data_IF_428301634201
#
_entry.id   IF_428301634201
#
_cell.length_a   1.000
_cell.length_b   1.000
_cell.length_c   1.000
_cell.angle_alpha   90.00
_cell.angle_beta   90.00
_cell.angle_gamma   90.00
#
_symmetry.space_group_name_H-M   'P 1'
#
loop_
_entity.id
_entity.type
_entity.pdbx_description
1 polymer ?
#
# COMPACT_ATOMS: atom_id res chain seq x y z
N UNK A 1 4.71 -19.19 1.32
CA UNK A 1 5.07 -19.11 -0.46
C UNK A 1 4.93 -20.15 -1.12
N UNK A 2 3.95 -21.03 -1.45
CA UNK A 2 3.71 -22.17 -2.21
C UNK A 2 4.29 -21.83 -3.75
N UNK A 3 4.71 -20.85 -4.37
CA UNK A 3 4.66 -20.73 -5.63
C UNK A 3 6.35 -20.11 -6.04
N UNK A 4 7.31 -20.28 -4.53
CA UNK A 4 8.33 -19.89 -5.22
C UNK A 4 8.64 -18.50 -5.45
N UNK A 5 7.70 -17.82 -5.40
CA UNK A 5 7.38 -16.08 -5.65
C UNK A 5 8.13 -15.76 -4.10
N UNK A 6 8.77 -14.45 -4.03
CA UNK A 6 9.10 -13.74 -3.47
C UNK A 6 7.94 -12.48 -2.97
N UNK A 7 7.81 -12.33 -1.54
CA UNK A 7 6.63 -12.12 -0.87
C UNK A 7 7.37 -10.34 -0.81
N UNK A 8 6.69 -9.46 -0.86
CA UNK A 8 7.19 -7.91 -1.33
C UNK A 8 6.05 -7.35 -0.01
N UNK A 9 6.25 -6.60 1.21
CA UNK A 9 5.10 -6.38 2.29
C UNK A 9 5.32 -5.11 1.97
N UNK A 10 4.34 -4.21 2.91
CA UNK A 10 3.82 -2.91 2.72
C UNK A 10 5.18 -1.76 3.31
N UNK A 11 6.27 -0.90 2.71
CA UNK A 11 7.47 -0.91 3.59
C UNK A 11 6.89 0.97 3.98
N UNK A 12 5.36 1.44 3.67
CA UNK A 12 5.13 2.61 3.70
C UNK A 12 5.06 3.00 5.15
N UNK A 13 5.49 3.73 6.08
CA UNK A 13 4.74 3.93 7.74
C UNK A 13 3.62 4.65 7.66
N UNK A 14 2.55 4.31 8.40
CA UNK A 14 1.12 4.98 8.72
C UNK A 14 1.60 6.34 8.81
N UNK A 15 1.09 7.26 7.86
CA UNK A 15 1.30 9.25 8.12
C UNK A 15 0.48 9.55 8.71
N UNK A 16 -0.67 9.03 9.63
CA UNK A 16 -1.15 9.95 10.38
C UNK A 16 -0.91 10.41 11.43
N UNK A 17 0.38 9.72 12.09
CA UNK A 17 1.18 10.25 12.95
C UNK A 17 1.79 11.12 13.12
N UNK A 18 2.19 12.11 11.47
CA UNK A 18 2.50 13.41 11.23
C UNK A 18 2.09 14.46 10.77
N UNK A 19 0.52 14.08 11.35
CA UNK A 19 -0.44 15.15 11.37
C UNK A 19 -1.46 15.02 10.33
N UNK A 20 -1.13 14.25 9.40
CA UNK A 20 -1.95 13.73 8.21
C UNK A 20 -3.44 13.91 8.17
N UNK A 21 -4.54 14.17 7.98
CA UNK A 21 -6.27 13.88 8.25
C UNK A 21 -6.10 12.12 8.21
N UNK A 22 -6.66 11.59 8.78
CA UNK A 22 -6.92 9.69 8.69
C UNK A 22 -7.03 9.32 7.52
N UNK A 23 -8.24 9.98 6.64
CA UNK A 23 -8.85 9.74 5.23
C UNK A 23 -7.61 9.93 4.23
N UNK A 24 -7.20 10.91 4.06
CA UNK A 24 -5.53 10.98 3.65
C UNK A 24 -4.48 10.34 4.17
N UNK A 25 -4.15 9.82 4.54
CA UNK A 25 -3.24 9.59 5.53
C UNK A 25 -2.77 7.66 4.81
N UNK A 26 -1.24 8.00 3.91
CA UNK A 26 -0.71 6.73 3.86
C UNK A 26 -0.68 5.67 4.59
N UNK A 27 -0.87 4.22 4.56
CA UNK A 27 -0.83 2.88 5.16
C UNK A 27 -1.87 3.60 6.70
N UNK A 28 -3.01 4.34 6.42
CA UNK A 28 -4.23 4.87 7.46
C UNK A 28 -4.04 3.51 8.44
N UNK A 29 -4.85 2.11 7.48
CA UNK A 29 -4.81 1.08 8.23
C UNK A 29 -3.54 0.05 8.78
N UNK A 30 -2.86 0.49 8.70
CA UNK A 30 -1.44 -0.01 9.70
C UNK A 30 -0.93 -1.27 9.50
N UNK A 31 -1.26 -1.40 8.17
CA UNK A 31 -0.59 -2.67 6.92
C UNK A 31 0.71 -2.47 6.89
N UNK A 32 1.15 -4.14 7.16
CA UNK A 32 2.91 -4.19 7.16
C UNK A 32 3.10 -5.45 5.97
N UNK A 33 1.94 -6.43 5.87
CA UNK A 33 2.28 -7.52 4.84
C UNK A 33 1.97 -7.44 3.75
N UNK A 34 1.01 -6.49 3.56
CA UNK A 34 0.64 -6.13 2.22
C UNK A 34 -0.18 -4.75 2.25
N UNK A 35 -0.55 -3.98 1.03
CA UNK A 35 -1.68 -3.55 0.73
C UNK A 35 -2.77 -3.44 1.64
N UNK A 36 -3.54 -2.79 2.29
CA UNK A 36 -4.97 -2.79 2.68
C UNK A 36 -5.88 -1.25 2.47
N UNK A 37 -7.26 -1.27 2.26
CA UNK A 37 -7.92 -0.30 2.04
C UNK A 37 -9.41 -0.65 2.31
N UNK A 38 -10.20 -0.10 2.52
CA UNK A 38 -11.49 -0.17 3.68
C UNK A 38 -12.57 0.24 2.53
N UNK A 39 -13.57 -0.62 2.67
CA UNK A 39 -14.33 -0.20 1.55
C UNK A 39 -15.54 -0.22 3.46
N UNK A 40 -16.26 0.44 2.89
CA UNK A 40 -17.89 0.63 3.70
C UNK A 40 -18.91 -0.30 3.29
N UNK A 41 -19.78 -0.59 4.28
CA UNK A 41 -21.29 -1.57 3.75
C UNK A 41 -21.51 -0.99 2.82
N UNK A 42 -22.22 0.16 2.05
CA UNK A 42 -23.04 1.09 1.28
C UNK A 42 -21.85 1.75 0.25
N UNK A 43 -20.36 1.65 0.58
CA UNK A 43 -19.86 2.41 -0.52
C UNK A 43 -19.51 1.84 -2.40
N UNK A 44 -19.60 2.63 -3.03
CA UNK A 44 -19.71 2.17 -4.18
C UNK A 44 -18.26 1.80 -4.51
N UNK A 45 -17.90 0.69 -5.43
CA UNK A 45 -17.04 0.33 -5.61
C UNK A 45 -15.60 1.16 -5.73
N UNK A 46 -15.68 2.20 -5.85
CA UNK A 46 -14.06 2.79 -6.02
C UNK A 46 -14.16 3.91 -5.03
N UNK A 47 -14.83 3.82 -4.21
CA UNK A 47 -15.22 4.98 -2.96
C UNK A 47 -14.20 4.91 -1.84
N UNK A 48 -13.04 4.59 -2.62
CA UNK A 48 -11.95 4.56 -1.31
C UNK A 48 -11.25 5.69 -0.73
N UNK A 49 -11.19 5.84 0.51
CA UNK A 49 -9.86 6.99 0.91
C UNK A 49 -9.03 7.33 -0.14
N UNK A 50 -8.70 8.16 -0.22
CA UNK A 50 -7.48 9.33 -0.60
C UNK A 50 -6.25 8.50 -0.11
N UNK A 51 -6.02 8.18 1.03
CA UNK A 51 -5.08 7.51 1.78
C UNK A 51 -4.85 6.14 1.01
N UNK A 52 -5.80 5.17 1.15
CA UNK A 52 -6.06 4.03 0.50
C UNK A 52 -4.87 4.23 -1.26
N UNK A 53 -5.95 4.88 -1.64
CA UNK A 53 -5.34 5.11 -3.07
C UNK A 53 -4.24 5.58 -3.46
N UNK A 54 -3.69 6.62 -2.79
CA UNK A 54 -1.80 6.89 -2.17
C UNK A 54 -1.25 6.08 -2.01
N UNK A 55 -1.73 4.98 -1.29
CA UNK A 55 -1.09 3.79 -0.59
C UNK A 55 -0.85 3.09 -1.31
N UNK A 56 -2.06 2.34 -2.84
CA UNK A 56 -1.99 1.10 -3.54
C UNK A 56 -1.00 1.98 -4.85
N UNK A 57 -0.86 3.40 -4.49
CA UNK A 57 0.21 3.96 -5.26
C UNK A 57 1.29 3.87 -5.63
N UNK A 58 1.97 4.02 -4.37
CA UNK A 58 3.31 4.07 -3.88
C UNK A 58 3.69 2.81 -3.31
N UNK A 59 2.84 1.82 -3.03
CA UNK A 59 2.63 0.31 -3.29
C UNK A 59 3.64 -0.76 -4.37
N UNK A 60 2.49 -0.14 -5.54
CA UNK A 60 2.79 -0.57 -6.64
C UNK A 60 3.75 -0.08 -6.68
N UNK A 61 4.81 1.11 -7.16
CA UNK A 61 5.62 1.48 -7.30
C UNK A 61 6.97 0.62 -6.73
N UNK A 62 7.03 0.47 -5.26
CA UNK A 62 7.30 -0.25 -4.70
C UNK A 62 8.05 -1.33 -4.85
N UNK A 63 6.65 -2.72 -5.53
CA UNK A 63 6.62 -3.34 -5.89
C UNK A 63 7.71 -3.49 -7.31
N UNK A 64 7.70 -2.47 -7.98
CA UNK A 64 8.62 -2.10 -9.70
C UNK A 64 10.13 -2.17 -9.05
N UNK A 65 10.15 -1.68 -8.20
CA UNK A 65 11.41 -1.01 -7.78
C UNK A 65 11.92 -2.19 -7.51
N UNK A 66 11.32 -2.90 -6.32
CA UNK A 66 11.65 -4.42 -5.87
C UNK A 66 12.33 -5.36 -6.54
N UNK A 67 11.28 -5.51 -8.31
CA UNK A 67 11.24 -6.23 -9.01
C UNK A 67 12.99 -5.91 -9.80
N UNK A 68 13.47 -4.69 -10.54
CA UNK A 68 14.14 -4.17 -10.56
C UNK A 68 15.46 -4.22 -10.04
N UNK A 69 15.26 -4.65 -8.91
CA UNK A 69 16.51 -4.01 -7.96
C UNK A 69 17.15 -5.90 -7.62
N UNK A 70 15.49 -6.86 -7.59
CA UNK A 70 16.11 -8.24 -7.20
C UNK A 70 16.94 -8.66 -9.13
N UNK A 71 16.10 -8.24 -10.25
CA UNK A 71 17.22 -8.36 -11.37
C UNK A 71 18.43 -8.04 -11.90
N UNK A 72 18.89 -7.50 -10.55
CA UNK A 72 20.28 -6.67 -11.42
C UNK A 72 19.70 -5.23 -11.94
N UNK A 73 19.08 -4.91 -12.87
CA UNK A 73 18.14 -3.63 -13.63
C UNK A 73 18.76 -2.20 -12.82
N UNK A 74 20.14 -1.88 -12.70
CA UNK A 74 19.74 -0.48 -11.90
C UNK A 74 19.15 0.61 -13.08
#
# INVERSE_FOLDING_TARGET
>A
MQHGMIWVGNPIRPSQHHGVAYTEAVNRLGSWSGLMAQAEHASAAHAFDVGDIKTAQLFGQNIAFTLNAYQGVN
#
